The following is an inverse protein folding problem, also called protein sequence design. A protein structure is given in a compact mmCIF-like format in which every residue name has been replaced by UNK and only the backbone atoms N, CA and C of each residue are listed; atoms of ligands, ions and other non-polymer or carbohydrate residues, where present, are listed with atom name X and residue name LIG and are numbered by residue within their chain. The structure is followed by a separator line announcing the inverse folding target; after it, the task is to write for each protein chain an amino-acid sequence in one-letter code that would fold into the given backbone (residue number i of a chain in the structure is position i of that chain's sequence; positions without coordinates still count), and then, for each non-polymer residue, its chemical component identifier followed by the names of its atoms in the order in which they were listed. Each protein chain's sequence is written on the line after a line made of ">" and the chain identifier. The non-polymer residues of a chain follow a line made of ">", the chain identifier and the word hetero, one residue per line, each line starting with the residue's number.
data_IF_403936417974
#
_entry.id   IF_403936417974
#
_cell.length_a   1.000
_cell.length_b   1.000
_cell.length_c   1.000
_cell.angle_alpha   90.00
_cell.angle_beta   90.00
_cell.angle_gamma   90.00
#
_symmetry.space_group_name_H-M   'P 1'
#
loop_
_entity.id
_entity.type
_entity.pdbx_description
1 polymer ?
#
# COMPACT_ATOMS: atom_id res chain seq x y z
N UNK A 1 -35.97 16.44 78.75
CA UNK A 1 -35.94 18.08 77.77
C UNK A 1 -34.80 17.19 77.72
N UNK A 2 -34.77 16.93 75.71
CA UNK A 2 -33.33 16.97 75.35
C UNK A 2 -33.74 17.67 73.74
N UNK A 3 -32.20 18.54 74.11
CA UNK A 3 -32.25 19.54 72.79
C UNK A 3 -31.90 19.00 71.56
N UNK A 4 -32.45 18.26 70.75
CA UNK A 4 -31.67 18.22 69.39
C UNK A 4 -31.20 18.99 68.15
N UNK A 5 -29.89 19.66 68.07
CA UNK A 5 -29.26 20.05 66.93
C UNK A 5 -29.15 19.52 65.57
N UNK A 6 -29.72 20.08 64.98
CA UNK A 6 -30.24 19.60 63.22
C UNK A 6 -29.04 20.21 62.96
N UNK A 7 -27.98 19.49 62.53
CA UNK A 7 -26.69 20.05 61.54
C UNK A 7 -26.87 19.61 60.17
N UNK A 8 -27.01 20.84 59.33
CA UNK A 8 -27.54 21.01 57.54
C UNK A 8 -25.91 21.06 57.27
N UNK A 9 -25.55 19.39 56.68
CA UNK A 9 -24.92 19.26 55.79
C UNK A 9 -24.96 20.04 54.52
N UNK A 10 -24.39 20.71 53.92
CA UNK A 10 -24.35 21.38 52.71
C UNK A 10 -23.49 20.25 51.73
N UNK A 11 -24.06 19.48 51.16
CA UNK A 11 -23.15 18.77 49.45
C UNK A 11 -22.81 19.85 48.40
N UNK A 12 -21.89 19.98 48.30
CA UNK A 12 -21.31 20.94 47.60
C UNK A 12 -20.89 19.86 46.62
N UNK A 13 -21.64 19.39 45.58
CA UNK A 13 -21.22 19.30 44.75
C UNK A 13 -20.84 19.50 43.44
N UNK A 14 -19.65 19.91 43.65
CA UNK A 14 -18.85 19.61 42.60
C UNK A 14 -18.71 19.03 40.73
N UNK A 15 -19.52 19.54 40.10
CA UNK A 15 -20.30 19.24 38.81
C UNK A 15 -18.64 19.62 37.66
N UNK A 16 -17.99 18.86 37.79
CA UNK A 16 -16.40 18.89 36.66
C UNK A 16 -17.48 18.04 35.66
N UNK A 17 -17.70 19.19 34.80
CA UNK A 17 -18.19 19.32 33.46
C UNK A 17 -16.73 18.90 32.41
N UNK A 18 -16.81 17.53 32.41
CA UNK A 18 -15.41 17.23 31.34
C UNK A 18 -16.00 17.69 30.16
N UNK A 19 -16.16 18.77 29.35
CA UNK A 19 -16.09 19.21 28.08
C UNK A 19 -15.33 18.99 27.40
N UNK A 20 -15.40 17.33 27.10
CA UNK A 20 -14.87 16.22 25.84
C UNK A 20 -15.45 17.32 24.43
N UNK A 21 -14.79 18.45 24.31
CA UNK A 21 -15.03 18.94 22.84
C UNK A 21 -14.70 17.92 21.85
N UNK A 22 -15.75 17.26 21.05
CA UNK A 22 -15.52 16.91 20.38
C UNK A 22 -15.36 18.46 19.00
N UNK A 23 -13.85 18.50 18.74
CA UNK A 23 -13.45 19.47 17.53
C UNK A 23 -14.58 18.72 16.45
N UNK A 24 -15.60 19.00 15.91
CA UNK A 24 -16.85 18.51 14.68
C UNK A 24 -15.61 19.34 14.05
N UNK A 25 -14.27 18.85 13.63
CA UNK A 25 -13.76 19.29 12.09
C UNK A 25 -14.92 19.34 10.89
N UNK A 26 -15.60 20.32 10.89
CA UNK A 26 -16.26 20.34 9.88
C UNK A 26 -15.34 20.83 8.33
N UNK A 27 -14.56 19.82 7.54
CA UNK A 27 -13.60 19.48 7.40
C UNK A 27 -14.23 20.08 5.73
N UNK A 28 -13.85 20.90 5.51
CA UNK A 28 -13.85 22.25 3.95
C UNK A 28 -13.42 21.14 3.19
N UNK A 29 -13.84 19.83 2.47
CA UNK A 29 -13.26 19.39 1.89
C UNK A 29 -13.45 19.68 0.29
N UNK A 30 -13.87 21.10 -0.04
CA UNK A 30 -13.40 21.44 -1.22
C UNK A 30 -12.27 20.98 -2.08
N UNK A 31 -11.28 21.46 -1.48
CA UNK A 31 -10.10 21.03 -1.79
C UNK A 31 -10.42 19.31 -2.26
N UNK A 32 -11.18 18.49 -1.87
CA UNK A 32 -11.10 17.11 -2.52
C UNK A 32 -11.65 17.19 -4.29
N UNK A 33 -12.78 18.11 -3.89
CA UNK A 33 -13.65 18.07 -5.09
C UNK A 33 -13.02 18.80 -6.21
N UNK A 34 -12.24 19.93 -6.25
CA UNK A 34 -11.40 20.47 -7.02
C UNK A 34 -10.14 19.05 -7.46
N UNK A 35 -9.51 18.57 -6.54
CA UNK A 35 -8.88 17.09 -6.74
C UNK A 35 -9.50 16.35 -7.63
N UNK A 36 -10.60 16.12 -7.36
CA UNK A 36 -11.36 14.93 -8.08
C UNK A 36 -12.11 15.72 -9.47
N UNK A 37 -12.01 16.60 -9.81
CA UNK A 37 -12.55 17.54 -11.11
C UNK A 37 -11.47 17.68 -11.96
N UNK A 38 -9.81 18.24 -11.43
CA UNK A 38 -8.67 17.92 -12.11
C UNK A 38 -8.21 16.41 -12.28
N UNK A 39 -8.88 15.72 -11.48
CA UNK A 39 -8.35 14.06 -11.65
C UNK A 39 -9.17 13.96 -13.80
N UNK A 40 -10.54 13.62 -13.27
CA UNK A 40 -11.44 13.56 -13.89
C UNK A 40 -11.28 14.49 -15.52
N UNK A 41 -10.94 15.76 -15.18
CA UNK A 41 -10.34 16.54 -17.04
C UNK A 41 -9.44 16.25 -17.41
N UNK A 42 -8.26 15.50 -16.78
CA UNK A 42 -6.89 15.11 -17.35
C UNK A 42 -7.37 13.59 -18.08
N UNK A 43 -8.37 12.70 -16.76
CA UNK A 43 -8.43 11.59 -17.35
C UNK A 43 -9.80 11.37 -18.79
N UNK A 44 -10.24 12.42 -19.73
CA UNK A 44 -10.94 12.64 -20.33
C UNK A 44 -10.35 13.16 -21.86
N UNK A 45 -9.18 14.21 -21.23
CA UNK A 45 -8.13 14.71 -22.18
C UNK A 45 -7.27 13.65 -22.70
N UNK A 46 -7.00 12.39 -22.06
CA UNK A 46 -6.22 11.67 -22.32
C UNK A 46 -7.01 9.69 -22.84
N UNK A 47 -8.92 9.95 -22.62
CA UNK A 47 -9.90 9.19 -23.28
C UNK A 47 -9.02 7.75 -21.89
N UNK A 48 -8.44 7.99 -21.08
CA UNK A 48 -8.64 6.84 -20.08
C UNK A 48 -9.70 6.27 -19.61
N UNK A 49 -9.61 4.37 -19.92
CA UNK A 49 -10.69 3.49 -19.90
C UNK A 49 -11.49 4.00 -18.85
N UNK A 50 -10.93 3.70 -17.42
CA UNK A 50 -11.38 4.12 -16.11
C UNK A 50 -10.27 4.06 -15.04
N UNK A 51 -11.45 4.49 -14.04
CA UNK A 51 -9.98 4.52 -12.38
C UNK A 51 -11.15 4.56 -11.39
N UNK A 52 -11.02 4.53 -10.35
CA UNK A 52 -11.47 4.23 -9.05
C UNK A 52 -10.45 5.27 -8.30
N UNK A 53 -10.78 5.81 -7.15
CA UNK A 53 -9.69 6.37 -5.89
C UNK A 53 -10.87 6.46 -4.70
N UNK A 54 -10.78 6.81 -3.59
CA UNK A 54 -10.69 6.65 -2.64
C UNK A 54 -10.08 7.53 -1.39
N UNK A 55 -10.51 8.60 -0.86
CA UNK A 55 -9.99 9.11 0.60
C UNK A 55 -10.68 8.27 1.77
N UNK A 56 -9.54 7.99 2.51
CA UNK A 56 -9.92 7.55 4.11
C UNK A 56 -9.68 8.78 4.77
N UNK A 57 -10.84 8.65 5.95
CA UNK A 57 -10.33 9.43 7.14
C UNK A 57 -10.52 8.70 8.37
N UNK A 58 -10.14 8.09 9.34
CA UNK A 58 -10.03 7.40 10.73
C UNK A 58 -11.09 7.77 11.21
N UNK A 59 -12.02 6.51 11.54
CA UNK A 59 -12.78 6.57 11.82
C UNK A 59 -14.10 7.15 10.74
N UNK A 60 -14.01 7.61 10.09
CA UNK A 60 -15.34 8.41 9.06
C UNK A 60 -15.41 7.65 8.00
N UNK A 61 -16.58 7.24 6.77
CA UNK A 61 -16.70 6.60 6.13
C UNK A 61 -15.88 7.23 4.91
N UNK A 62 -15.33 6.38 3.97
CA UNK A 62 -14.78 6.37 3.30
C UNK A 62 -14.90 7.62 1.85
N UNK A 63 -14.96 8.65 1.06
CA UNK A 63 -15.22 9.32 -0.10
C UNK A 63 -15.07 8.28 -1.29
N UNK A 64 -15.74 8.24 -2.17
CA UNK A 64 -15.31 7.32 -3.26
C UNK A 64 -15.74 7.90 -4.99
N UNK A 65 -14.65 8.48 -5.35
CA UNK A 65 -14.57 8.95 -6.87
C UNK A 65 -14.70 7.66 -7.99
N UNK A 66 -15.34 7.25 -8.97
CA UNK A 66 -15.68 6.55 -10.04
C UNK A 66 -15.08 7.12 -11.38
N UNK A 67 -14.64 6.65 -12.15
CA UNK A 67 -14.54 6.92 -13.03
C UNK A 67 -14.67 5.93 -14.85
N UNK A 68 -15.38 6.14 -15.46
CA UNK A 68 -14.88 4.86 -16.78
C UNK A 68 -15.81 4.02 -17.15
N UNK A 69 -15.67 2.64 -17.77
CA UNK A 69 -15.55 1.61 -17.57
C UNK A 69 -15.04 0.45 -17.34
N UNK A 70 -15.48 -0.70 -16.87
CA UNK A 70 -14.62 -2.04 -17.31
C UNK A 70 -13.48 -2.75 -18.12
N UNK A 71 -14.39 -1.94 -19.62
CA UNK A 71 -14.28 -1.77 -20.72
C UNK A 71 -14.82 -1.14 -21.79
N UNK A 72 -14.62 -1.08 -22.93
CA UNK A 72 -15.66 -0.12 -24.05
C UNK A 72 -17.38 -0.34 -23.98
N UNK A 73 -17.65 -1.72 -23.69
CA UNK A 73 -18.89 -1.62 -23.76
C UNK A 73 -19.04 -2.22 -22.48
N UNK A 74 -18.30 -2.85 -21.24
CA UNK A 74 -18.31 -2.69 -20.29
C UNK A 74 -19.30 -2.04 -18.97
N UNK A 75 -19.49 -2.90 -17.92
CA UNK A 75 -20.13 -2.02 -16.52
C UNK A 75 -19.75 -0.58 -16.31
N UNK A 76 -19.84 0.06 -15.95
CA UNK A 76 -19.41 0.99 -14.99
C UNK A 76 -18.06 0.92 -14.02
N UNK A 77 -17.09 1.30 -13.69
CA UNK A 77 -16.37 1.16 -12.63
C UNK A 77 -17.68 1.51 -11.06
N UNK A 78 -17.47 0.85 -10.42
CA UNK A 78 -17.79 0.87 -8.96
C UNK A 78 -17.05 0.54 -7.89
N UNK A 79 -17.59 0.49 -6.44
CA UNK A 79 -16.65 0.51 -5.44
C UNK A 79 -16.35 -1.73 -5.29
N UNK A 80 -16.99 -2.11 -5.85
CA UNK A 80 -16.81 -3.91 -6.07
C UNK A 80 -15.72 -4.21 -7.32
N UNK A 81 -15.54 -3.37 -8.05
CA UNK A 81 -15.00 -3.61 -9.36
C UNK A 81 -13.45 -4.01 -9.07
N UNK A 82 -13.20 -5.40 -9.50
CA UNK A 82 -11.94 -5.85 -8.68
C UNK A 82 -10.95 -5.30 -9.89
N UNK A 83 -9.55 -5.21 -9.59
CA UNK A 83 -8.71 -4.53 -10.19
C UNK A 83 -7.18 -5.53 -10.07
N UNK A 84 -6.11 -5.60 -10.81
CA UNK A 84 -5.14 -6.56 -10.48
C UNK A 84 -3.92 -5.26 -10.17
N UNK A 85 -3.41 -5.33 -8.55
CA UNK A 85 -2.79 -4.48 -7.58
C UNK A 85 -1.58 -4.58 -8.22
N UNK A 86 -0.83 -5.52 -8.70
CA UNK A 86 0.36 -5.18 -8.95
C UNK A 86 1.27 -5.34 -7.43
N UNK A 87 2.59 -4.46 -7.51
CA UNK A 87 3.32 -4.41 -6.61
C UNK A 87 2.88 -3.83 -5.45
N UNK A 88 1.65 -3.43 -5.31
CA UNK A 88 1.05 -2.95 -4.33
C UNK A 88 0.84 -4.37 -3.39
N UNK A 89 0.89 -5.43 -3.67
CA UNK A 89 0.95 -6.80 -3.51
C UNK A 89 2.14 -6.68 -2.24
N UNK A 90 3.03 -6.36 -2.25
CA UNK A 90 3.99 -5.97 -1.51
C UNK A 90 4.16 -5.68 -0.17
N UNK A 91 3.20 -4.85 0.07
CA UNK A 91 2.52 -4.12 1.27
C UNK A 91 1.51 -5.42 2.36
N UNK A 92 0.98 -6.09 1.55
CA UNK A 92 0.44 -6.99 1.89
C UNK A 92 1.33 -8.59 2.24
N UNK A 93 2.39 -8.84 1.80
CA UNK A 93 3.24 -9.48 1.97
C UNK A 93 4.33 -8.65 2.99
N UNK A 94 3.97 -7.75 3.15
CA UNK A 94 5.39 -7.37 4.32
C UNK A 94 4.40 -7.41 5.61
N UNK A 95 3.02 -7.24 5.54
CA UNK A 95 1.88 -7.05 7.33
C UNK A 95 2.21 -8.67 7.40
N UNK A 96 2.11 -10.00 6.06
CA UNK A 96 2.01 -11.36 6.37
C UNK A 96 3.67 -11.31 7.30
N UNK A 97 4.64 -11.55 6.28
CA UNK A 97 5.87 -11.50 7.05
C UNK A 97 6.09 -11.03 8.47
N UNK A 98 5.58 -9.31 8.95
CA UNK A 98 5.80 -9.36 10.13
C UNK A 98 5.30 -10.23 10.99
N UNK A 99 4.10 -10.62 10.45
CA UNK A 99 2.80 -11.50 11.44
C UNK A 99 4.14 -13.06 11.79
N UNK A 100 4.30 -13.36 10.80
CA UNK A 100 5.29 -14.25 11.26
C UNK A 100 6.31 -14.50 12.07
N UNK A 101 7.29 -13.28 11.63
CA UNK A 101 7.96 -12.58 12.59
C UNK A 101 7.35 -13.15 14.10
N UNK A 102 6.43 -12.12 14.31
CA UNK A 102 6.20 -11.69 15.38
C UNK A 102 5.81 -12.95 16.40
N UNK A 103 4.90 -14.09 15.29
CA UNK A 103 4.93 -15.50 15.63
C UNK A 103 5.91 -16.37 16.04
N UNK A 104 6.88 -15.77 16.11
CA UNK A 104 8.70 -16.76 16.24
C UNK A 104 8.68 -17.55 15.18
N UNK A 105 7.88 -17.68 13.89
CA UNK A 105 8.17 -18.80 12.98
C UNK A 105 9.83 -18.71 12.08
N UNK A 106 10.14 -17.20 11.83
CA UNK A 106 10.90 -16.27 11.59
C UNK A 106 11.82 -14.90 12.17
N UNK A 107 12.56 -15.17 11.94
CA UNK A 107 13.54 -13.72 12.20
C UNK A 107 14.07 -13.20 10.91
N UNK A 108 13.85 -11.29 11.27
CA UNK A 108 14.46 -10.54 10.40
C UNK A 108 15.93 -11.30 10.04
N UNK A 109 16.74 -11.68 10.60
CA UNK A 109 18.13 -12.15 10.00
C UNK A 109 18.03 -13.46 9.83
N UNK A 110 16.66 -14.11 9.73
CA UNK A 110 16.74 -15.42 9.10
C UNK A 110 17.06 -15.61 7.26
N UNK A 111 18.82 -16.35 7.61
CA UNK A 111 18.68 -16.05 5.96
C UNK A 111 18.07 -16.82 4.64
N UNK A 112 18.13 -16.13 3.94
CA UNK A 112 17.40 -16.92 2.71
C UNK A 112 17.94 -18.10 2.69
N UNK A 113 18.82 -18.80 2.50
CA UNK A 113 19.17 -20.29 2.15
C UNK A 113 18.60 -20.75 2.98
N UNK A 114 18.70 -20.82 4.68
CA UNK A 114 17.61 -21.80 5.40
C UNK A 114 15.97 -21.51 5.26
N UNK A 115 15.75 -20.80 4.47
CA UNK A 115 14.13 -20.90 4.06
C UNK A 115 13.91 -21.55 2.78
N UNK A 116 15.22 -21.37 1.68
CA UNK A 116 14.92 -21.91 0.10
C UNK A 116 16.36 -22.70 0.24
N UNK A 117 17.10 -23.74 0.59
CA UNK A 117 17.91 -24.06 0.50
C UNK A 117 18.68 -24.50 -1.00
N UNK A 118 17.84 -25.16 -1.40
CA UNK A 118 18.06 -25.74 -2.61
C UNK A 118 18.49 -24.69 -4.07
N UNK A 119 18.46 -23.12 -3.65
CA UNK A 119 18.94 -22.08 -4.56
C UNK A 119 20.40 -22.53 -4.64
N UNK A 120 20.83 -22.15 -3.15
CA UNK A 120 21.99 -21.68 -3.14
C UNK A 120 22.51 -20.06 -2.87
N UNK A 121 21.49 -19.50 -2.76
CA UNK A 121 21.82 -18.26 -2.03
C UNK A 121 23.03 -18.01 -1.45
N UNK A 122 23.68 -16.70 -1.86
CA UNK A 122 24.87 -16.80 -1.04
C UNK A 122 26.45 -17.20 -0.90
N UNK A 123 25.84 -18.55 -1.55
CA UNK A 123 27.82 -19.36 -1.59
C UNK A 123 28.62 -18.58 -1.98
N UNK A 124 28.51 -17.36 -2.77
CA UNK A 124 29.51 -16.03 -3.25
C UNK A 124 29.59 -15.14 -2.23
N UNK A 125 28.95 -14.82 -1.24
CA UNK A 125 28.45 -13.56 -0.90
C UNK A 125 29.63 -13.75 0.86
N UNK A 126 30.50 -13.10 1.44
CA UNK A 126 30.74 -13.13 2.85
C UNK A 126 29.59 -12.78 3.44
N UNK A 127 28.49 -12.09 3.56
CA UNK A 127 27.47 -12.06 4.04
C UNK A 127 25.67 -12.60 3.54
N UNK A 128 25.14 -13.10 4.75
CA UNK A 128 24.05 -13.76 4.01
C UNK A 128 23.31 -12.71 3.55
N UNK A 129 21.99 -13.19 2.50
CA UNK A 129 20.72 -12.25 2.35
C UNK A 129 19.92 -13.20 2.97
N UNK A 130 19.54 -11.82 4.58
CA UNK A 130 18.13 -12.52 5.03
C UNK A 130 16.78 -11.93 4.76
N UNK A 131 15.74 -12.56 5.11
CA UNK A 131 14.46 -12.34 5.01
C UNK A 131 14.26 -10.72 5.19
N UNK A 132 14.99 -10.01 6.31
CA UNK A 132 14.66 -8.43 6.29
C UNK A 132 15.39 -7.94 5.06
N UNK A 133 16.60 -8.45 4.10
CA UNK A 133 16.75 -7.62 3.23
C UNK A 133 16.54 -7.63 2.23
N UNK A 134 15.04 -8.64 1.97
CA UNK A 134 14.24 -9.25 1.04
C UNK A 134 13.08 -8.22 0.83
N UNK A 135 12.60 -8.31 2.22
CA UNK A 135 11.68 -7.86 2.56
C UNK A 135 11.65 -5.84 2.28
N UNK A 136 12.82 -5.54 3.02
CA UNK A 136 13.58 -4.04 2.88
C UNK A 136 14.26 -3.71 0.95
N UNK A 137 13.74 -4.82 0.43
CA UNK A 137 14.37 -4.50 -1.31
C UNK A 137 16.07 -3.99 -0.80
N UNK A 138 16.80 -4.83 -0.42
CA UNK A 138 18.14 -4.65 -0.47
C UNK A 138 19.49 -5.82 0.18
N UNK A 139 18.32 -6.49 -0.71
CA UNK A 139 19.39 -7.39 -1.08
C UNK A 139 21.31 -7.21 -2.06
N UNK A 140 20.95 -6.23 -2.08
CA UNK A 140 22.10 -6.18 -3.32
C UNK A 140 21.95 -6.24 -4.70
N UNK A 141 20.96 -7.34 -5.13
CA UNK A 141 21.36 -7.45 -6.54
C UNK A 141 20.68 -6.55 -7.55
N UNK A 142 21.49 -6.71 -8.78
CA UNK A 142 20.52 -5.62 -9.61
C UNK A 142 19.15 -5.43 -9.72
N UNK A 143 18.64 -4.16 -9.55
CA UNK A 143 17.40 -3.62 -9.75
C UNK A 143 16.78 -4.41 -11.00
N UNK A 144 15.60 -5.08 -10.43
CA UNK A 144 14.42 -5.95 -11.42
C UNK A 144 15.82 -7.03 -12.05
N UNK A 145 16.25 -7.73 -11.52
CA UNK A 145 16.66 -8.58 -11.90
C UNK A 145 15.91 -10.00 -12.70
N UNK A 146 16.37 -10.22 -14.06
CA UNK A 146 15.65 -11.42 -14.87
C UNK A 146 13.88 -11.21 -14.84
N UNK A 147 13.48 -10.12 -14.86
CA UNK A 147 12.09 -9.24 -14.94
C UNK A 147 11.62 -10.10 -16.33
N UNK A 148 12.73 -9.54 -17.09
CA UNK A 148 12.63 -9.90 -18.81
C UNK A 148 12.25 -11.89 -18.50
N UNK A 149 13.17 -12.40 -17.89
CA UNK A 149 12.11 -13.76 -17.81
C UNK A 149 11.05 -14.21 -16.84
N UNK A 150 10.49 -13.87 -16.48
CA UNK A 150 9.09 -13.75 -15.17
C UNK A 150 8.11 -13.17 -16.51
N UNK A 151 8.26 -12.20 -17.37
CA UNK A 151 7.53 -11.68 -18.45
C UNK A 151 7.77 -12.69 -19.54
N UNK A 152 9.15 -13.44 -19.54
CA UNK A 152 9.09 -14.71 -20.50
C UNK A 152 8.20 -16.07 -20.23
N UNK A 153 7.28 -15.83 -19.11
CA UNK A 153 7.19 -17.22 -18.62
C UNK A 153 8.17 -18.63 -18.51
N UNK A 154 9.14 -17.97 -17.86
CA UNK A 154 10.03 -19.17 -16.98
C UNK A 154 9.60 -19.38 -15.87
N UNK A 155 9.52 -20.64 -15.70
CA UNK A 155 9.23 -21.39 -13.92
C UNK A 155 9.86 -20.50 -12.81
N UNK A 156 9.14 -20.41 -11.90
CA UNK A 156 10.33 -19.62 -10.73
C UNK A 156 11.10 -20.33 -10.18
N UNK A 157 11.40 -21.55 -10.40
CA UNK A 157 12.74 -22.37 -9.65
C UNK A 157 13.59 -21.65 -10.52
N UNK A 158 13.25 -21.55 -12.30
CA UNK A 158 14.51 -21.22 -12.96
C UNK A 158 15.09 -19.73 -12.41
N UNK A 159 14.04 -19.06 -12.26
CA UNK A 159 14.27 -17.50 -12.08
C UNK A 159 15.07 -17.25 -11.15
N UNK A 160 14.67 -18.11 -9.93
CA UNK A 160 15.77 -17.99 -8.34
C UNK A 160 16.93 -18.55 -9.07
N UNK A 161 17.20 -19.62 -9.21
CA UNK A 161 18.27 -20.46 -9.67
C UNK A 161 19.26 -19.76 -10.36
N UNK A 162 18.90 -18.89 -11.45
CA UNK A 162 19.35 -17.91 -12.02
C UNK A 162 19.63 -16.78 -11.08
N UNK A 163 19.12 -15.82 -10.20
CA UNK A 163 18.90 -14.72 -9.49
C UNK A 163 20.36 -15.00 -8.00
N UNK A 164 20.23 -16.29 -7.80
CA UNK A 164 20.87 -16.76 -6.99
C UNK A 164 22.81 -16.75 -7.51
N UNK A 165 22.52 -16.71 -8.72
CA UNK A 165 24.29 -16.74 -9.11
C UNK A 165 24.66 -15.63 -9.37
N UNK A 166 24.15 -14.71 -9.21
CA UNK A 166 24.33 -13.70 -9.65
C UNK A 166 25.19 -12.71 -8.51
N UNK A 167 26.26 -12.34 -8.82
CA UNK A 167 26.68 -11.02 -7.81
C UNK A 167 26.48 -9.66 -7.74
N UNK A 168 26.38 -9.23 -6.30
CA UNK A 168 25.56 -7.96 -6.15
C UNK A 168 26.19 -7.26 -6.29
N UNK A 169 25.62 -6.22 -6.28
CA UNK A 169 26.51 -4.89 -6.54
C UNK A 169 26.84 -4.07 -5.56
N UNK A 170 26.35 -4.45 -4.17
CA UNK A 170 26.60 -3.91 -2.29
C UNK A 170 26.54 -4.77 -1.84
N UNK A 171 27.06 -4.83 -1.21
CA UNK A 171 26.25 -6.10 0.53
C UNK A 171 24.92 -5.77 0.63
N UNK A 172 24.73 -6.85 1.14
CA UNK A 172 23.03 -6.66 1.74
C UNK A 172 23.16 -5.79 2.68
N UNK A 173 21.47 -5.19 2.83
CA UNK A 173 21.59 -3.92 3.59
C UNK A 173 21.88 -2.78 3.25
N UNK A 174 23.31 -2.35 2.75
CA UNK A 174 24.09 -1.38 1.87
C UNK A 174 23.30 -0.69 1.29
N UNK A 175 22.81 -1.05 0.22
CA UNK A 175 21.94 -0.14 -0.88
C UNK A 175 20.18 -0.48 -1.29
N UNK A 176 19.67 -0.08 -1.93
CA UNK A 176 18.43 -0.21 -2.01
C UNK A 176 18.29 -0.90 -3.26
N UNK A 177 17.93 -2.02 -3.58
CA UNK A 177 17.80 -2.76 -5.19
C UNK A 177 16.72 -3.46 -4.87
N UNK A 178 15.26 -2.31 -5.93
CA UNK A 178 14.23 -3.62 -5.89
C UNK A 178 14.27 -4.83 -6.76
N UNK A 179 13.78 -5.92 -5.89
CA UNK A 179 13.38 -7.43 -6.64
C UNK A 179 11.55 -7.56 -6.74
N UNK A 180 11.65 -7.87 -7.84
CA UNK A 180 10.54 -8.96 -8.01
C UNK A 180 10.75 -10.35 -8.12
N UNK A 181 11.80 -10.39 -8.55
CA UNK A 181 11.96 -12.09 -8.61
C UNK A 181 12.39 -12.99 -7.33
N UNK A 182 12.93 -12.24 -6.26
CA UNK A 182 12.85 -12.56 -5.21
C UNK A 182 12.26 -13.27 -4.09
N UNK A 183 10.69 -12.14 -4.23
CA UNK A 183 9.87 -11.96 -3.48
C UNK A 183 9.29 -13.69 -3.89
N UNK A 184 9.86 -14.21 -4.99
CA UNK A 184 8.81 -16.09 -5.24
C UNK A 184 9.87 -16.45 -4.12
N UNK A 185 10.98 -16.22 -3.50
CA UNK A 185 11.22 -17.20 -2.11
C UNK A 185 10.04 -17.83 -1.32
N UNK A 186 9.16 -16.46 -1.21
CA UNK A 186 7.92 -16.61 -0.18
C UNK A 186 6.90 -17.62 -0.64
N UNK A 187 6.77 -17.80 -2.11
CA UNK A 187 6.05 -19.03 -2.62
C UNK A 187 6.67 -20.10 -2.34
N UNK A 188 7.78 -20.62 -1.98
CA UNK A 188 8.55 -21.82 -2.06
C UNK A 188 8.19 -21.79 -0.63
N UNK A 189 8.31 -21.02 0.35
CA UNK A 189 8.27 -21.09 1.63
C UNK A 189 7.27 -21.33 2.08
N UNK A 190 6.49 -21.36 1.59
CA UNK A 190 4.77 -21.72 2.16
C UNK A 190 4.58 -23.38 1.40
N UNK A 191 5.23 -23.50 0.30
CA UNK A 191 4.96 -24.82 -0.45
C UNK A 191 5.47 -26.07 0.45
N UNK A 192 7.32 -25.50 1.23
CA UNK A 192 7.31 -26.21 1.81
C UNK A 192 6.73 -26.86 3.13
N UNK A 193 5.84 -25.90 3.23
CA UNK A 193 5.14 -26.25 4.78
C UNK A 193 3.93 -27.11 4.51
N UNK A 194 3.73 -27.22 3.10
CA UNK A 194 2.49 -27.77 2.64
C UNK A 194 0.84 -26.88 2.21
N UNK A 195 1.65 -25.86 2.34
CA UNK A 195 0.12 -24.65 1.96
C UNK A 195 0.80 -23.54 1.03
N UNK A 196 0.22 -22.85 0.57
CA UNK A 196 0.31 -21.84 -0.53
C UNK A 196 0.15 -20.46 0.30
N UNK A 197 1.35 -19.33 -0.12
CA UNK A 197 1.32 -18.11 -0.59
C UNK A 197 -0.39 -17.38 -0.12
N UNK A 198 -1.26 -18.17 -1.21
CA UNK A 198 -2.74 -17.93 -1.92
C UNK A 198 -3.75 -17.82 -0.26
N UNK A 199 -3.48 -19.31 -0.01
CA UNK A 199 -4.33 -19.56 1.30
C UNK A 199 -3.96 -18.84 2.61
N UNK A 200 -2.97 -18.77 2.52
CA UNK A 200 -2.17 -18.55 4.33
C UNK A 200 -2.53 -16.48 4.11
N UNK A 201 -2.35 -15.67 2.65
CA UNK A 201 -3.20 -14.27 3.05
C UNK A 201 -4.19 -14.32 3.15
N UNK A 202 -5.47 -14.93 2.36
CA UNK A 202 -6.19 -15.21 2.30
C UNK A 202 -6.99 -15.59 4.27
N UNK A 203 -6.53 -16.80 4.59
CA UNK A 203 -6.73 -16.78 5.78
C UNK A 203 -6.21 -15.40 7.14
N UNK A 204 -5.41 -15.17 6.86
CA UNK A 204 -4.45 -14.48 7.36
C UNK A 204 -4.45 -12.82 7.66
N UNK A 205 -4.90 -12.43 6.24
CA UNK A 205 -5.13 -11.05 6.30
C UNK A 205 -6.94 -10.89 5.08
N UNK A 206 -7.37 -11.35 4.12
CA UNK A 206 -8.34 -11.09 3.64
C UNK A 206 -9.49 -11.22 4.12
N UNK A 207 -9.83 -12.39 4.56
CA UNK A 207 -10.97 -12.77 5.47
C UNK A 207 -10.84 -12.27 6.61
N UNK A 208 -10.05 -12.30 7.62
CA UNK A 208 -9.98 -11.30 8.79
C UNK A 208 -10.38 -10.05 8.80
N UNK A 209 -9.88 -9.26 7.81
CA UNK A 209 -10.02 -8.22 7.15
C UNK A 209 -11.76 -7.52 7.11
N UNK A 210 -12.35 -8.90 6.16
CA UNK A 210 -13.25 -8.80 6.01
C UNK A 210 -13.46 -8.05 4.37
N UNK A 211 -12.23 -8.53 3.37
CA UNK A 211 -12.04 -7.87 2.25
C UNK A 211 -12.64 -8.70 1.13
N UNK A 212 -13.84 -8.62 0.65
CA UNK A 212 -14.96 -9.82 0.36
C UNK A 212 -14.13 -9.97 -1.08
N UNK A 213 -13.77 -9.10 -2.10
CA UNK A 213 -13.50 -8.79 -3.57
C UNK A 213 -12.03 -9.17 -3.18
N UNK A 214 -11.40 -9.06 -2.45
CA UNK A 214 -9.22 -9.49 -2.32
C UNK A 214 -9.35 -10.91 -2.74
N UNK A 215 -8.48 -11.09 -3.49
CA UNK A 215 -7.89 -12.48 -3.96
C UNK A 215 -6.56 -12.90 -4.45
N UNK A 216 -5.99 -13.64 -4.90
CA UNK A 216 -4.42 -13.83 -5.36
C UNK A 216 -4.76 -14.49 -6.81
N UNK A 217 -3.86 -14.49 -7.57
CA UNK A 217 -3.35 -14.76 -8.99
C UNK A 217 -4.81 -15.07 -10.28
N UNK A 218 -4.85 -14.69 -11.68
CA UNK A 218 -5.23 -15.12 -12.66
C UNK A 218 -6.80 -15.27 -12.28
N UNK A 219 -6.82 -16.49 -11.44
CA UNK A 219 -8.52 -16.92 -11.34
C UNK A 219 -9.20 -16.65 -9.95
N UNK A 220 -8.37 -16.03 -9.49
CA UNK A 220 -9.04 -15.16 -8.43
C UNK A 220 -10.05 -13.91 -9.05
N UNK A 221 -8.81 -12.39 -10.07
CA UNK A 221 -9.43 -11.53 -10.69
C UNK A 221 -10.61 -12.18 -11.94
N UNK A 222 -10.47 -13.53 -12.58
CA UNK A 222 -11.56 -13.24 -13.96
C UNK A 222 -12.88 -14.44 -13.11
N UNK A 223 -12.52 -15.23 -12.12
CA UNK A 223 -13.77 -15.18 -11.44
C UNK A 223 -14.79 -14.44 -10.65
N UNK A 224 -14.40 -13.13 -10.33
CA UNK A 224 -14.81 -12.03 -9.59
C UNK A 224 -15.88 -11.71 -11.46
N UNK A 225 -17.13 -11.49 -10.97
CA UNK A 225 -18.44 -11.17 -11.62
C UNK A 225 -18.47 -10.05 -12.22
N UNK A 226 -17.38 -9.06 -11.48
CA UNK A 226 -17.34 -7.43 -12.24
C UNK A 226 -15.88 -7.41 -11.98
N UNK A 227 -14.67 -7.41 -13.09
CA UNK A 227 -13.53 -7.15 -12.95
C UNK A 227 -13.10 -6.06 -13.96
N UNK A 228 -12.34 -5.19 -13.94
CA UNK A 228 -11.84 -4.05 -14.99
C UNK A 228 -11.15 -4.51 -15.40
N UNK A 229 -10.97 -5.00 -16.91
CA UNK A 229 -10.38 -5.07 -17.95
C UNK A 229 -8.91 -4.49 -18.52
N UNK A 230 -7.68 -4.94 -18.55
CA UNK A 230 -6.43 -4.15 -18.97
C UNK A 230 -6.62 -3.24 -20.40
N UNK A 231 -5.86 -2.47 -20.04
CA UNK A 231 -5.69 -1.30 -21.08
C UNK A 231 -3.97 -0.47 -21.33
N UNK A 232 -3.57 -1.16 -22.64
CA UNK A 232 -2.42 -0.26 -23.28
C UNK A 232 -2.15 0.76 -23.74
N UNK A 233 -1.54 1.55 -23.61
CA UNK A 233 -1.18 2.51 -24.89
C UNK A 233 -0.96 2.50 -26.25
N UNK A 234 -1.81 2.33 -27.05
CA UNK A 234 -1.48 3.06 -28.53
C UNK A 234 -0.60 4.07 -28.60
N UNK A 235 -1.32 4.97 -28.45
CA UNK A 235 -1.30 6.65 -28.37
C UNK A 235 -1.36 7.27 -27.28
N UNK A 236 -0.90 8.35 -26.84
CA UNK A 236 -1.30 9.05 -25.56
C UNK A 236 -2.86 9.24 -25.59
N UNK A 237 -3.83 9.07 -26.53
CA UNK A 237 -5.16 9.31 -26.41
C UNK A 237 -5.94 8.08 -26.55
N UNK A 238 -5.31 6.92 -27.16
CA UNK A 238 -5.66 5.72 -27.69
C UNK A 238 -4.99 4.37 -26.91
N UNK A 239 -6.19 3.60 -26.31
CA UNK A 239 -6.26 2.22 -25.70
C UNK A 239 -6.41 1.80 -26.60
N UNK A 240 -5.80 0.20 -26.12
CA UNK A 240 -6.74 -1.35 -26.56
C UNK A 240 -6.77 -2.37 -25.28
N UNK A 241 -7.71 -2.87 -25.29
CA UNK A 241 -7.79 -4.07 -24.31
C UNK A 241 -6.19 -5.03 -24.39
N UNK A 242 -5.47 -5.57 -23.31
CA UNK A 242 -4.66 -6.58 -23.61
C UNK A 242 -5.26 -8.12 -22.70
N UNK A 243 -4.46 -8.64 -23.11
CA UNK A 243 -4.98 -10.18 -22.33
C UNK A 243 -4.35 -9.89 -20.88
N UNK A 244 -4.56 -10.50 -19.85
CA UNK A 244 -4.23 -10.72 -18.33
C UNK A 244 -3.31 -11.72 -18.85
N UNK A 245 -1.98 -11.76 -18.30
CA UNK A 245 -0.74 -12.99 -18.38
C UNK A 245 -0.80 -13.44 -17.18
N UNK A 246 -0.27 -14.86 -16.92
CA UNK A 246 -0.09 -15.32 -16.10
C UNK A 246 1.34 -15.07 -14.90
N UNK A 247 2.29 -14.28 -15.67
CA UNK A 247 3.84 -14.05 -15.67
C UNK A 247 3.47 -13.68 -14.15
N UNK A 248 3.81 -12.27 -13.66
CA UNK A 248 3.45 -11.70 -12.03
C UNK A 248 3.50 -12.45 -11.26
N UNK A 249 1.88 -12.93 -11.59
CA UNK A 249 1.11 -13.52 -10.81
C UNK A 249 1.58 -15.23 -10.04
N UNK A 250 2.57 -15.66 -11.00
CA UNK A 250 3.42 -16.66 -9.93
C UNK A 250 4.16 -16.28 -9.18
N UNK A 251 4.72 -14.53 -9.05
CA UNK A 251 5.46 -14.02 -7.81
C UNK A 251 3.85 -13.33 -7.04
N UNK A 252 3.23 -14.18 -6.19
CA UNK A 252 2.26 -13.65 -5.38
C UNK A 252 2.44 -12.72 -4.17
N UNK A 253 3.58 -12.55 -3.87
CA UNK A 253 4.00 -11.76 -2.69
C UNK A 253 4.45 -10.24 -3.42
N UNK A 254 4.99 -10.49 -4.46
CA UNK A 254 5.35 -9.20 -5.32
C UNK A 254 4.29 -8.58 -6.23
N UNK A 255 3.37 -9.50 -6.67
CA UNK A 255 2.21 -8.83 -7.79
C UNK A 255 0.99 -9.54 -8.15
N UNK A 256 0.76 -10.66 -7.17
CA UNK A 256 -0.11 -11.32 -7.32
C UNK A 256 -1.79 -11.18 -7.01
N UNK A 257 -1.60 -9.66 -5.79
CA UNK A 257 -2.98 -9.55 -5.28
C UNK A 257 -4.05 -8.73 -6.19
N UNK A 258 -5.24 -9.29 -6.42
CA UNK A 258 -6.17 -8.22 -6.68
C UNK A 258 -7.25 -8.07 -5.81
N UNK A 259 -7.70 -6.50 -6.01
CA UNK A 259 -8.70 -6.28 -5.06
C UNK A 259 -9.81 -4.85 -5.63
N UNK A 260 -11.00 -4.67 -4.75
CA UNK A 260 -11.58 -3.71 -5.63
C UNK A 260 -11.33 -2.28 -4.56
N UNK A 261 -11.80 -1.59 -4.93
CA UNK A 261 -11.68 -0.13 -3.81
C UNK A 261 -11.70 -0.17 -2.09
N UNK A 262 -12.57 -0.75 -2.37
CA UNK A 262 -13.90 -1.12 -1.25
C UNK A 262 -12.87 -1.87 0.10
N UNK A 263 -12.55 -3.09 -1.04
CA UNK A 263 -11.35 -3.99 0.12
C UNK A 263 -9.99 -2.80 0.21
N UNK A 264 -9.59 -2.18 -1.13
CA UNK A 264 -8.49 -1.34 -0.07
C UNK A 264 -8.64 -0.17 0.59
N UNK A 265 -10.22 0.39 0.73
CA UNK A 265 -10.67 0.86 1.60
C UNK A 265 -10.65 0.29 3.36
N UNK A 266 -10.37 -0.90 3.35
CA UNK A 266 -10.66 -1.85 4.19
C UNK A 266 -8.85 -1.89 4.67
N UNK A 267 -8.12 -2.01 3.54
CA UNK A 267 -6.33 -2.04 4.10
C UNK A 267 -6.28 -0.96 4.59
N UNK A 268 -6.89 0.44 3.66
CA UNK A 268 -5.92 1.81 4.28
C UNK A 268 -6.35 1.52 5.79
N UNK A 269 -7.59 1.46 6.53
CA UNK A 269 -8.26 1.63 7.78
C UNK A 269 -7.53 0.66 8.60
N UNK A 270 -7.52 -0.61 7.67
CA UNK A 270 -6.15 -1.59 9.16
C UNK A 270 -4.88 -0.72 8.98
N UNK A 271 -4.29 -0.26 7.93
CA UNK A 271 -3.02 0.52 8.23
C UNK A 271 -3.31 1.92 8.98
N UNK A 272 -4.22 2.22 9.46
CA UNK A 272 -4.30 3.50 10.10
C UNK A 272 -5.19 3.16 11.77
N UNK A 273 -4.98 1.71 11.53
CA UNK A 273 -5.18 0.89 13.31
C UNK A 273 -6.23 0.91 13.69
N UNK A 274 -7.77 0.82 12.38
CA UNK A 274 -8.62 0.29 12.75
C UNK A 274 -9.29 -1.09 13.06
N UNK A 275 -7.88 -1.69 12.58
CA UNK A 275 -8.17 -3.26 12.51
C UNK A 275 -7.12 -4.27 13.42
N UNK A 276 -6.72 -3.61 14.67
CA UNK A 276 -5.52 -4.02 15.50
C UNK A 276 -5.53 -5.41 16.31
N UNK A 277 -6.54 -5.93 15.86
CA UNK A 277 -6.62 -7.82 15.88
C UNK A 277 -6.24 -8.04 14.71
N UNK A 278 -6.60 -7.90 13.60
CA UNK A 278 -5.82 -8.26 12.50
C UNK A 278 -4.18 -8.17 12.01
N UNK A 279 -4.37 -6.13 12.53
CA UNK A 279 -2.88 -5.62 12.15
C UNK A 279 -2.25 -4.94 13.35
N UNK A 280 -1.90 -5.36 14.08
CA UNK A 280 -1.39 -4.48 15.49
C UNK A 280 -0.64 -3.08 15.17
N UNK A 281 -0.51 -1.97 15.90
CA UNK A 281 -0.01 -1.11 15.53
C UNK A 281 1.42 -1.36 16.19
N UNK A 282 2.46 -2.56 16.22
CA UNK A 282 3.18 -2.94 16.10
C UNK A 282 3.86 -3.29 15.34
N UNK A 283 2.87 -4.59 14.42
CA UNK A 283 2.96 -4.85 12.61
C UNK A 283 3.40 -3.28 12.06
N UNK A 284 2.05 -2.37 12.18
CA UNK A 284 2.54 -1.34 11.30
C UNK A 284 3.05 -0.54 11.61
N UNK A 285 4.23 -0.41 12.95
CA UNK A 285 5.12 0.20 12.84
C UNK A 285 6.19 -0.38 12.48
N UNK A 286 6.30 -1.84 12.67
CA UNK A 286 7.80 -2.74 12.28
C UNK A 286 7.67 -2.54 10.57
N UNK A 287 6.59 -2.31 9.48
CA UNK A 287 6.40 -2.80 8.34
C UNK A 287 6.75 -0.96 7.60
N UNK A 288 6.50 0.27 8.46
CA UNK A 288 7.00 1.63 8.21
C UNK A 288 7.53 1.92 8.81
N UNK A 289 8.71 1.59 9.64
CA UNK A 289 10.06 1.54 9.77
C UNK A 289 10.74 1.80 8.36
N UNK A 290 11.79 3.32 8.21
CA UNK A 290 12.45 3.47 7.28
C UNK A 290 13.50 2.42 7.65
N UNK A 291 13.91 1.47 6.64
CA UNK A 291 15.19 0.65 6.89
C UNK A 291 16.41 1.21 5.60
N UNK A 292 16.44 1.32 4.53
CA UNK A 292 17.17 1.64 3.48
C UNK A 292 16.87 2.79 2.56
N UNK A 293 17.89 3.67 2.52
CA UNK A 293 17.28 4.94 1.45
C UNK A 293 17.34 4.98 0.65
N UNK A 294 16.28 5.71 -0.56
CA UNK A 294 16.16 5.26 -1.20
C UNK A 294 16.07 6.70 -2.48
N UNK A 295 17.37 7.06 -2.82
CA UNK A 295 17.84 8.12 -3.64
C UNK A 295 17.14 8.39 -5.22
N UNK A 296 16.98 6.94 -5.72
CA UNK A 296 16.00 7.29 -6.83
C UNK A 296 14.66 7.66 -6.50
N UNK A 297 14.16 7.57 -6.04
CA UNK A 297 12.35 8.09 -5.19
C UNK A 297 12.69 9.56 -5.09
N UNK A 298 13.62 9.98 -4.60
CA UNK A 298 14.19 11.10 -4.46
C UNK A 298 13.90 11.91 -6.03
N UNK A 299 14.56 11.58 -6.90
CA UNK A 299 14.77 11.75 -8.14
C UNK A 299 13.41 11.85 -9.02
N UNK A 300 11.93 10.96 -8.57
CA UNK A 300 10.69 11.05 -9.44
C UNK A 300 10.47 12.39 -9.77
N UNK A 301 10.31 12.75 -11.03
CA UNK A 301 9.87 14.16 -11.71
C UNK A 301 8.68 14.78 -10.92
N UNK A 302 7.72 13.97 -10.48
CA UNK A 302 6.80 14.52 -10.42
C UNK A 302 6.96 14.47 -8.35
N UNK A 303 7.38 14.13 -7.85
CA UNK A 303 7.62 13.56 -6.38
C UNK A 303 8.45 14.64 -5.67
N UNK A 304 9.80 14.58 -7.02
CA UNK A 304 11.08 15.13 -6.04
C UNK A 304 10.91 16.40 -5.24
N UNK A 305 10.14 17.16 -6.11
CA UNK A 305 9.83 18.71 -5.35
C UNK A 305 9.01 18.60 -3.64
N UNK A 306 8.73 17.61 -3.17
CA UNK A 306 7.88 17.37 -2.04
C UNK A 306 8.91 16.17 -1.12
N UNK A 307 9.45 15.64 -1.76
CA UNK A 307 10.30 14.43 -1.22
C UNK A 307 11.22 15.18 -0.23
N UNK A 308 11.66 15.54 1.04
CA UNK A 308 12.73 15.68 2.07
C UNK A 308 13.47 14.09 2.26
N UNK A 309 12.94 13.26 2.10
CA UNK A 309 13.63 11.80 2.16
C UNK A 309 12.87 10.52 2.05
N UNK A 310 13.08 10.13 1.89
CA UNK A 310 12.56 8.44 1.09
C UNK A 310 13.28 7.48 1.29
N UNK A 311 13.42 6.21 2.27
CA UNK A 311 13.07 4.86 2.50
C UNK A 311 12.38 3.99 2.04
N UNK A 312 12.69 2.98 2.32
CA UNK A 312 11.75 1.25 2.34
C UNK A 312 11.92 0.89 3.28
N UNK A 313 10.83 0.48 3.80
CA UNK A 313 10.43 -0.08 5.14
C UNK A 313 10.66 -2.54 4.69
N UNK A 314 8.86 -2.72 5.30
CA UNK A 314 8.74 -3.66 5.11
C UNK A 314 7.72 -4.03 3.89
N UNK A 315 8.09 -3.82 2.66
CA UNK A 315 6.84 -3.80 1.79
C UNK A 315 6.35 -2.76 1.50
N UNK A 316 6.94 -1.64 2.09
CA UNK A 316 6.77 0.01 2.33
C UNK A 316 7.22 1.01 1.56
N UNK A 317 7.28 1.91 0.94
CA UNK A 317 8.08 2.76 0.67
C UNK A 317 7.58 4.26 1.96
N UNK A 318 8.62 4.78 2.45
CA UNK A 318 8.50 5.80 3.60
C UNK A 318 8.93 6.88 3.33
N UNK A 319 8.22 8.05 3.06
CA UNK A 319 8.77 9.10 2.44
C UNK A 319 8.45 10.07 3.96
N UNK A 320 9.64 11.10 3.67
CA UNK A 320 9.19 12.72 4.39
C UNK A 320 8.75 13.29 3.44
N UNK A 321 7.44 13.84 3.17
CA UNK A 321 6.53 14.79 2.51
C UNK A 321 6.38 16.04 3.01
N UNK A 322 7.32 16.49 2.92
CA UNK A 322 7.30 18.22 3.26
C UNK A 322 6.84 18.19 4.68
N UNK A 323 7.58 17.57 5.71
CA UNK A 323 7.71 17.60 7.08
C UNK A 323 6.61 16.11 7.65
N UNK A 324 5.79 15.71 6.56
CA UNK A 324 4.81 14.71 6.74
C UNK A 324 5.23 13.69 6.33
N UNK A 325 5.23 12.43 7.52
CA UNK A 325 5.42 11.03 7.38
C UNK A 325 4.09 10.48 6.22
N UNK A 326 4.91 9.57 5.04
CA UNK A 326 3.68 9.22 4.23
C UNK A 326 4.31 7.83 3.91
N UNK A 327 3.51 6.77 3.99
CA UNK A 327 3.79 5.45 3.70
C UNK A 327 3.07 5.55 2.12
N UNK A 328 3.84 4.72 1.29
CA UNK A 328 3.05 4.66 0.10
C UNK A 328 3.77 3.42 -0.93
N UNK A 329 2.98 3.12 -1.81
CA UNK A 329 3.38 1.65 -2.24
C UNK A 329 2.64 2.11 -4.07
N UNK A 330 3.46 1.75 -5.25
CA UNK A 330 2.66 1.87 -6.14
C UNK A 330 3.02 0.51 -7.39
N UNK A 331 2.45 0.58 -7.71
CA UNK A 331 1.37 -1.12 -8.54
C UNK A 331 1.78 -0.77 -10.22
N UNK A 332 2.25 -1.68 -11.04
CA UNK A 332 2.68 -1.51 -12.49
C UNK A 332 2.55 -2.92 -12.95
N UNK A 333 1.58 -3.45 -13.78
CA UNK A 333 1.81 -4.15 -14.50
C UNK A 333 1.07 -3.89 -15.87
N UNK A 334 1.22 -5.06 -16.97
CA UNK A 334 0.61 -4.70 -18.32
C UNK A 334 -0.57 -4.37 -18.17
N UNK A 335 -1.21 -3.04 -18.83
CA UNK A 335 -3.00 -2.60 -18.52
C UNK A 335 -3.18 -1.94 -17.22
N UNK A 336 -2.41 -2.29 -16.02
CA UNK A 336 -3.38 -1.41 -14.84
C UNK A 336 -1.96 -1.44 -13.85
N UNK A 337 -2.77 0.26 -13.29
CA UNK A 337 -1.94 0.97 -11.97
C UNK A 337 -2.70 0.75 -10.91
N UNK A 338 -2.08 0.84 -10.22
CA UNK A 338 -2.20 1.26 -8.40
C UNK A 338 -1.67 1.84 -7.56
N UNK A 339 -1.86 2.28 -6.97
CA UNK A 339 -1.31 3.16 -5.73
C UNK A 339 -2.17 3.19 -4.61
N UNK A 340 -1.29 3.10 -3.33
CA UNK A 340 -1.68 2.84 -1.86
C UNK A 340 -0.83 3.69 -1.26
N UNK A 341 -1.73 5.08 0.05
CA UNK A 341 -0.87 5.88 1.19
C UNK A 341 -1.49 6.03 2.13
N UNK A 342 -1.19 6.16 2.72
CA UNK A 342 -1.49 6.73 4.34
C UNK A 342 -0.66 7.59 5.12
N UNK A 343 -1.19 8.30 6.04
CA UNK A 343 -0.18 9.32 6.50
C UNK A 343 -0.35 9.32 8.25
N UNK A 344 -0.01 8.42 8.84
CA UNK A 344 -0.21 8.19 10.25
C UNK A 344 -0.46 9.05 10.81
N UNK A 345 0.44 10.05 10.93
CA UNK A 345 0.24 11.25 11.85
C UNK A 345 -1.16 12.27 11.44
N UNK A 346 -1.61 11.94 10.53
CA UNK A 346 -3.04 12.56 10.07
C UNK A 346 -4.25 11.38 9.90
N UNK A 347 -3.64 11.02 10.31
CA UNK A 347 -5.12 9.48 10.69
C UNK A 347 -5.48 9.46 8.92
N UNK A 348 -4.79 9.81 8.09
CA UNK A 348 -5.74 9.75 6.66
C UNK A 348 -5.09 8.81 5.70
N UNK A 349 -5.76 8.07 4.72
CA UNK A 349 -5.19 7.22 3.54
C UNK A 349 -5.84 7.74 2.68
N UNK A 350 -5.46 7.01 1.17
CA UNK A 350 -5.55 7.17 -0.08
C UNK A 350 -5.49 5.90 -0.64
N UNK A 351 -6.75 5.33 -1.63
CA UNK A 351 -5.91 4.49 -2.67
C UNK A 351 -6.46 4.63 -4.25
N UNK A 352 -5.30 4.21 -5.01
CA UNK A 352 -6.13 4.60 -6.53
C UNK A 352 -5.95 3.43 -7.10
N UNK A 353 -6.97 2.89 -7.74
CA UNK A 353 -7.13 1.58 -8.79
C UNK A 353 -7.49 2.17 -10.87
N UNK A 354 -6.35 1.61 -11.29
CA UNK A 354 -6.69 2.37 -12.55
C UNK A 354 -6.86 0.96 -13.49
N UNK A 355 -7.34 1.08 -14.72
CA UNK A 355 -7.91 -0.08 -15.92
C UNK A 355 -6.72 0.13 -16.92
N UNK A 356 -5.52 0.58 -16.73
CA UNK A 356 -4.91 1.32 -18.30
C UNK A 356 -3.73 1.86 -17.22
N UNK A 357 -3.00 1.36 -18.57
CA UNK A 357 -1.31 1.64 -17.97
C UNK A 357 -0.58 3.13 -18.16
N UNK A 358 -1.48 4.23 -17.58
CA UNK A 358 -0.98 5.24 -17.68
C UNK A 358 -0.35 5.95 -16.25
N UNK A 359 0.82 6.11 -16.83
CA UNK A 359 1.69 7.38 -16.04
C UNK A 359 0.79 8.44 -15.22
N UNK A 360 0.01 8.84 -15.52
CA UNK A 360 -1.04 9.70 -14.18
C UNK A 360 -1.36 9.59 -13.40
N UNK A 361 -1.34 8.24 -12.73
CA UNK A 361 -1.54 7.84 -11.77
C UNK A 361 -0.39 8.61 -10.79
N UNK A 362 1.06 8.35 -11.17
CA UNK A 362 2.08 8.74 -10.21
C UNK A 362 1.89 10.67 -10.23
N UNK A 363 0.95 11.29 -11.10
CA UNK A 363 1.10 12.60 -10.65
C UNK A 363 -0.26 12.86 -9.92
N UNK A 364 -1.62 12.17 -10.08
CA UNK A 364 -2.76 12.35 -9.41
C UNK A 364 -2.48 11.89 -8.03
N UNK A 365 -1.87 10.69 -7.42
CA UNK A 365 -0.83 10.60 -6.00
C UNK A 365 -0.12 11.73 -5.71
N UNK A 366 0.81 12.43 -5.78
CA UNK A 366 1.07 13.36 -5.74
C UNK A 366 0.97 14.72 -5.55
N UNK A 367 -0.50 15.19 -6.71
CA UNK A 367 -0.99 16.16 -6.65
C UNK A 367 -2.08 16.13 -5.29
N UNK A 368 -2.81 14.60 -5.04
CA UNK A 368 -3.43 14.25 -4.06
C UNK A 368 -3.19 14.72 -2.66
N UNK A 369 -1.84 14.36 -2.43
CA UNK A 369 -1.30 14.64 -0.91
C UNK A 369 -0.70 15.97 -0.97
N UNK A 370 -0.21 16.56 -2.16
CA UNK A 370 -0.20 18.03 -2.13
C UNK A 370 -1.46 19.27 -1.54
N UNK A 371 -2.44 18.77 -2.44
CA UNK A 371 -3.66 19.18 -2.21
C UNK A 371 -4.19 19.10 -0.64
N UNK A 372 -3.72 17.99 -0.10
CA UNK A 372 -4.26 17.81 1.21
C UNK A 372 -3.74 18.26 1.99
N UNK A 373 -2.29 18.34 2.11
CA UNK A 373 -1.20 19.06 2.94
C UNK A 373 -1.36 20.47 3.25
N UNK A 374 -1.58 20.97 1.82
CA UNK A 374 -1.94 22.45 1.92
C UNK A 374 -3.41 22.89 2.48
N UNK A 375 -4.65 22.06 2.62
CA UNK A 375 -5.80 22.37 2.71
C UNK A 375 -5.58 22.17 4.58
N UNK A 376 -4.94 21.68 5.19
CA UNK A 376 -4.26 21.17 6.60
C UNK A 376 -3.45 22.78 7.06
N UNK A 377 -2.78 22.59 6.48
CA UNK A 377 -1.52 24.21 6.47
C UNK A 377 -2.57 25.40 6.21
N UNK A 378 -3.76 25.36 5.50
CA UNK A 378 -4.54 26.60 5.75
C UNK A 378 -5.68 26.95 6.66
N UNK A 379 -6.41 25.45 7.22
CA UNK A 379 -7.29 25.10 8.31
C UNK A 379 -6.35 25.87 9.42
N UNK A 380 -4.77 25.51 9.62
CA UNK A 380 -3.93 25.84 10.91
C UNK A 380 -3.78 26.95 11.09
N UNK A 381 -3.56 27.59 9.53
CA UNK A 381 -3.14 29.11 9.53
C UNK A 381 -4.17 29.86 10.07
N UNK A 382 -5.85 29.96 9.79
CA UNK A 382 -6.88 30.40 9.90
C UNK A 382 -7.79 30.22 11.39
N UNK A 383 -7.23 29.07 12.09
CA UNK A 383 -6.94 28.67 13.38
C UNK A 383 -6.05 29.52 14.36
N UNK A 384 -5.29 29.51 14.10
CA UNK A 384 -4.08 30.68 14.82
C UNK A 384 -4.74 31.90 14.42
N UNK A 385 -4.92 32.23 13.31
CA UNK A 385 -5.17 33.97 13.11
C UNK A 385 -7.16 34.35 14.40
N UNK A 386 -7.93 33.24 14.23
CA UNK A 386 -9.02 33.15 15.26
C UNK A 386 -8.69 33.65 16.41
N UNK A 387 -7.55 32.56 16.91
CA UNK A 387 -7.02 32.79 18.45
C UNK A 387 -6.40 34.01 18.61
N UNK A 388 -5.61 34.87 17.90
CA UNK A 388 -4.78 35.72 17.76
C UNK A 388 -5.95 37.28 17.62
N UNK A 389 -7.10 37.07 17.24
CA UNK A 389 -8.09 37.99 17.39
C UNK A 389 -8.85 38.49 18.48
N UNK A 390 -9.28 37.31 19.28
CA UNK A 390 -9.68 37.07 20.31
C UNK A 390 -8.64 37.95 21.62
#
# INVERSE_FOLDING_TARGET
>A
MTNFIKIKLALFACCSMLISGNLAFASDEGWLYDFAAEVQSQAQSHNLPGYVFIFVRKGQPAKLITYGKTEKYGAKIDRNTVFRLASVSKTFAGVLMAKAVEQSELTWETPILDIVPEYGFNRLQPNPITLGHLMSQSSGFIPNAYDNLIEANYSLKRVLAQLAKLEPLCDPGKCYTYQNALFGVLEDYYANQQSSYASVIDQQLFKPLGMPHASTGKQGLVASPQWAKPHIAITRKKWRKASVQDDYYRYGPAAGVNASIEDMAIWVRAMLGEYPQVVSPNLINTVTTPLVKTKREMRRRKWRKFLNDAHYGIGWRVYDFNGHKLNYHGGWVEGYRADVAFAPDQQVGYAMLMNAESNLINSFTAQFWQAYFNSVEQQRKQEVAKQAGN
#
